data_IF_647209761720
#
_entry.id   IF_647209761720
#
_cell.length_a   1.000
_cell.length_b   1.000
_cell.length_c   1.000
_cell.angle_alpha   90.00
_cell.angle_beta   90.00
_cell.angle_gamma   90.00
#
_symmetry.space_group_name_H-M   'P 1'
#
loop_
_entity.id
_entity.type
_entity.pdbx_description
1 polymer ?
#
# COMPACT_ATOMS: atom_id res chain seq x y z
N UNK A 1 -7.11 6.43 -2.63
CA UNK A 1 -7.01 4.72 -2.52
C UNK A 1 -6.68 5.17 -1.15
N UNK A 2 -7.42 5.42 -0.11
CA UNK A 2 -7.33 4.78 1.25
C UNK A 2 -6.87 3.55 2.08
N UNK A 3 -5.73 3.14 2.63
CA UNK A 3 -5.05 2.19 3.32
C UNK A 3 -5.41 2.48 4.33
N UNK A 4 -5.76 1.17 5.15
CA UNK A 4 -5.85 1.22 6.68
C UNK A 4 -4.96 0.38 7.05
N UNK A 5 -3.89 0.60 7.91
CA UNK A 5 -2.64 -0.29 8.46
C UNK A 5 -3.14 -1.26 9.42
N UNK A 6 -3.03 -2.56 8.74
CA UNK A 6 -3.67 -3.35 10.07
C UNK A 6 -2.13 -3.90 10.69
N UNK A 7 -2.55 -3.62 12.07
CA UNK A 7 -1.70 -3.53 13.42
C UNK A 7 -0.18 -4.57 13.41
N UNK A 8 0.24 -5.24 12.05
CA UNK A 8 1.02 -6.20 11.63
C UNK A 8 2.60 -5.40 11.53
N UNK A 9 2.57 -4.17 11.79
CA UNK A 9 3.79 -3.37 12.06
C UNK A 9 4.31 -3.91 13.30
N UNK A 10 5.27 -4.31 13.32
CA UNK A 10 6.16 -5.23 14.13
C UNK A 10 6.62 -4.60 15.29
N UNK A 11 6.43 -2.99 15.78
CA UNK A 11 6.21 -2.47 17.42
C UNK A 11 7.18 -0.85 17.26
N UNK A 12 6.38 -0.26 16.74
CA UNK A 12 6.62 1.45 16.20
C UNK A 12 5.91 2.28 15.78
N UNK A 13 5.30 2.94 16.24
CA UNK A 13 4.17 4.42 16.19
C UNK A 13 2.54 3.60 16.03
N UNK A 14 2.09 3.62 16.53
CA UNK A 14 0.51 3.51 16.21
C UNK A 14 -0.05 4.36 15.05
N UNK A 15 0.39 4.53 13.84
CA UNK A 15 -0.04 5.45 12.98
C UNK A 15 -1.94 4.82 12.90
N UNK A 16 -2.15 5.73 13.76
CA UNK A 16 -3.73 5.67 13.48
C UNK A 16 -4.46 6.17 12.31
N UNK A 17 -5.44 5.50 11.60
CA UNK A 17 -6.33 6.87 10.41
C UNK A 17 -5.39 5.64 9.52
N UNK A 18 -6.49 6.81 8.08
CA UNK A 18 -5.83 5.92 6.73
C UNK A 18 -4.97 6.73 6.03
N UNK A 19 -4.20 5.98 6.14
CA UNK A 19 -2.76 6.64 4.97
C UNK A 19 -2.75 5.91 2.90
N UNK A 20 -1.92 6.79 2.66
CA UNK A 20 -1.83 6.74 1.21
C UNK A 20 -0.25 5.79 1.06
N UNK A 21 0.42 5.82 1.87
CA UNK A 21 2.09 5.19 1.79
C UNK A 21 2.16 4.88 2.75
N UNK A 22 3.49 3.78 2.94
CA UNK A 22 3.23 3.08 4.29
C UNK A 22 5.41 2.99 3.93
N UNK A 23 6.06 2.39 5.20
CA UNK A 23 7.55 2.23 5.13
C UNK A 23 7.24 0.86 4.95
N UNK A 24 8.15 0.25 4.75
CA UNK A 24 7.71 -1.32 4.60
C UNK A 24 9.70 -1.37 4.60
N UNK A 25 10.17 -1.99 5.78
CA UNK A 25 11.56 -2.25 5.91
C UNK A 25 12.02 -3.44 5.03
N UNK A 26 13.33 -3.56 5.14
CA UNK A 26 14.35 -4.95 4.36
C UNK A 26 13.75 -6.11 5.34
N UNK A 27 13.02 -6.86 4.59
CA UNK A 27 12.41 -8.35 4.93
C UNK A 27 11.21 -8.06 6.36
N UNK A 28 11.05 -7.29 5.90
CA UNK A 28 9.82 -6.81 6.90
C UNK A 28 8.29 -6.71 6.04
N UNK A 29 7.16 -7.87 6.32
CA UNK A 29 5.97 -7.81 5.93
C UNK A 29 4.73 -7.33 6.13
N UNK A 30 4.60 -6.19 5.29
CA UNK A 30 2.93 -5.40 6.08
C UNK A 30 1.42 -5.68 5.38
N UNK A 31 0.46 -5.90 6.12
CA UNK A 31 -0.75 -6.17 5.79
C UNK A 31 -1.48 -5.03 5.86
N UNK A 32 -1.83 -4.68 4.16
CA UNK A 32 -3.09 -3.73 4.19
C UNK A 32 -4.37 -3.39 4.13
N UNK A 33 -5.27 -3.16 4.28
CA UNK A 33 -6.53 -3.09 4.03
C UNK A 33 -7.44 -2.22 3.20
N UNK A 34 -7.67 -2.47 2.31
CA UNK A 34 -7.55 -0.70 1.28
C UNK A 34 -9.22 -0.79 0.54
N UNK A 35 -10.16 0.36 0.66
CA UNK A 35 -10.96 0.30 0.70
C UNK A 35 -11.70 1.27 -1.00
N UNK A 36 -12.10 0.34 -2.06
CA UNK A 36 -12.43 0.85 -2.94
C UNK A 36 -14.12 1.47 -3.74
N UNK A 37 -14.32 2.81 -3.07
CA UNK A 37 -15.34 3.22 -2.52
C UNK A 37 -16.14 3.75 -4.23
N UNK A 38 -15.35 4.41 -4.73
CA UNK A 38 -15.31 5.90 -6.18
C UNK A 38 -15.59 5.33 -7.18
N UNK A 39 -14.59 4.13 -7.51
CA UNK A 39 -14.27 3.90 -9.06
C UNK A 39 -13.85 2.64 -8.99
N UNK A 40 -13.89 1.83 -9.99
CA UNK A 40 -13.67 0.72 -10.96
C UNK A 40 -12.79 1.12 -11.92
N UNK A 41 -11.83 0.21 -12.04
CA UNK A 41 -10.79 -0.19 -13.13
C UNK A 41 -9.28 0.04 -12.64
N UNK A 42 -8.35 0.48 -12.88
CA UNK A 42 -7.16 -0.23 -13.30
C UNK A 42 -6.17 0.74 -11.61
N UNK A 43 -6.06 0.11 -10.74
CA UNK A 43 -4.92 1.08 -9.41
C UNK A 43 -3.76 0.62 -10.00
N UNK A 44 -2.99 1.35 -9.58
CA UNK A 44 -1.68 1.28 -9.35
C UNK A 44 -1.31 1.31 -7.97
N UNK A 45 -0.27 0.14 -7.52
CA UNK A 45 0.47 0.21 -6.49
C UNK A 45 1.87 0.31 -6.70
N UNK A 46 2.85 0.95 -5.89
CA UNK A 46 4.27 0.85 -6.48
C UNK A 46 5.08 1.69 -5.21
N UNK A 47 6.17 1.56 -5.17
CA UNK A 47 7.48 1.73 -4.31
C UNK A 47 7.53 3.42 -4.89
N UNK A 48 7.44 3.90 -3.42
CA UNK A 48 7.90 5.57 -3.85
C UNK A 48 9.17 5.81 -4.15
N UNK A 49 10.00 4.86 -3.93
CA UNK A 49 11.52 5.05 -4.35
C UNK A 49 11.44 4.30 -6.02
N UNK A 50 11.75 5.51 -6.62
CA UNK A 50 11.38 5.74 -7.96
C UNK A 50 12.57 4.51 -8.21
N UNK A 51 13.79 4.17 -8.16
CA UNK A 51 14.80 3.60 -8.59
C UNK A 51 14.53 2.05 -8.44
N UNK A 52 13.46 1.56 -7.41
CA UNK A 52 12.67 0.56 -7.16
C UNK A 52 11.64 0.03 -7.35
N UNK A 53 10.58 1.21 -8.26
CA UNK A 53 9.67 1.43 -9.00
C UNK A 53 10.48 0.83 -10.51
N UNK A 54 10.88 1.48 -10.99
CA UNK A 54 11.68 0.99 -12.06
C UNK A 54 12.69 -0.75 -12.19
N UNK A 55 12.91 -0.79 -11.29
CA UNK A 55 13.40 -2.04 -11.00
C UNK A 55 12.10 -3.45 -10.70
N UNK A 56 10.94 -3.20 -11.02
CA UNK A 56 9.85 -3.69 -11.07
C UNK A 56 8.85 -3.83 -9.92
N UNK A 57 9.28 -2.97 -8.82
CA UNK A 57 8.59 -2.38 -8.05
C UNK A 57 7.02 -1.95 -8.24
N UNK A 58 6.44 -1.34 -9.08
CA UNK A 58 5.52 -1.33 -9.97
C UNK A 58 4.20 -2.48 -10.35
N UNK A 59 3.20 -2.39 -9.89
CA UNK A 59 2.28 -3.45 -10.41
C UNK A 59 0.35 -2.78 -10.31
N UNK A 60 0.01 -3.08 -11.39
CA UNK A 60 -1.66 -2.97 -11.36
C UNK A 60 -2.31 -3.84 -10.77
N UNK A 61 -3.33 -3.06 -10.49
CA UNK A 61 -4.57 -4.08 -9.40
C UNK A 61 -5.77 -3.55 -10.00
N UNK A 62 -6.65 -4.66 -10.73
CA UNK A 62 -7.75 -4.45 -11.47
C UNK A 62 -9.28 -4.69 -10.82
N UNK A 63 -9.73 -3.15 -9.86
CA UNK A 63 -10.96 -3.53 -9.42
C UNK A 63 -12.34 -3.80 -10.51
N UNK A 64 -13.21 -4.52 -10.45
CA UNK A 64 -14.77 -4.41 -11.22
C UNK A 64 -15.98 -4.81 -10.06
N UNK A 65 -17.05 -3.74 -10.38
CA UNK A 65 -17.93 -3.72 -9.73
C UNK A 65 -19.28 -4.48 -10.02
#
# INVERSE_FOLDING_TARGET
>A
MSLLLCPCLSGGFVDDGWKDTVLVMPGETVRVLVRFENYTGMYLYHCHNLEHEDAGMMRNYRVEG
#
